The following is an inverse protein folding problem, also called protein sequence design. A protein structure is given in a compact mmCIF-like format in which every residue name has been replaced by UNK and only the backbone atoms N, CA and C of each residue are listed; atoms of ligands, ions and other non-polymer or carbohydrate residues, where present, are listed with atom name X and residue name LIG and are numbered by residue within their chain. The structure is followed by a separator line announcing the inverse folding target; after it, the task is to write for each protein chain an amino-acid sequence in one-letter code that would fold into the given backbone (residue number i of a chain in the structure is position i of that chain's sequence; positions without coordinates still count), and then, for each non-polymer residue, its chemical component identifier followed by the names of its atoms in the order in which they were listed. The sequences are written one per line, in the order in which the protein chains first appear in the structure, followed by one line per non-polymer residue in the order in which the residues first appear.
data_IF_176432433784
#
_entry.id   IF_176432433784
#
_cell.length_a   1.000
_cell.length_b   1.000
_cell.length_c   1.000
_cell.angle_alpha   90.00
_cell.angle_beta   90.00
_cell.angle_gamma   90.00
#
_symmetry.space_group_name_H-M   'P 1'
#
loop_
_entity.id
_entity.type
_entity.pdbx_description
1 polymer ?
#
# COMPACT_ATOMS: atom_id res chain seq x y z
N UNK A 1 -1.68 -31.41 20.63
CA UNK A 1 -0.32 -30.41 20.17
C UNK A 1 -0.25 -30.13 18.88
N UNK A 2 0.22 -28.74 18.28
CA UNK A 2 -0.10 -28.15 17.25
C UNK A 2 1.18 -28.54 16.40
N UNK A 3 1.24 -29.54 15.49
CA UNK A 3 2.34 -30.00 14.76
C UNK A 3 2.65 -29.08 13.44
N UNK A 4 2.07 -28.40 13.45
CA UNK A 4 2.41 -26.72 12.20
C UNK A 4 3.86 -26.34 12.33
N UNK A 5 4.35 -26.06 13.23
CA UNK A 5 5.55 -25.35 13.68
C UNK A 5 6.40 -25.66 12.60
N UNK A 6 7.09 -26.68 12.48
CA UNK A 6 8.43 -27.23 11.33
C UNK A 6 7.90 -26.90 9.62
N UNK A 7 6.48 -27.05 9.53
CA UNK A 7 6.21 -27.11 8.08
C UNK A 7 6.31 -25.31 8.26
N UNK A 8 5.93 -24.32 8.53
CA UNK A 8 6.60 -22.64 8.98
C UNK A 8 7.70 -22.64 8.42
N UNK A 9 8.67 -23.23 9.49
CA UNK A 9 9.98 -23.38 9.73
C UNK A 9 10.52 -23.46 7.98
N UNK A 10 10.40 -24.47 7.59
CA UNK A 10 10.46 -24.70 6.04
C UNK A 10 10.26 -23.92 5.12
N UNK A 11 9.15 -23.41 5.36
CA UNK A 11 8.36 -22.28 4.66
C UNK A 11 9.25 -21.24 4.66
N UNK A 12 9.35 -20.22 5.37
CA UNK A 12 10.13 -19.21 5.68
C UNK A 12 11.44 -19.58 5.10
N UNK A 13 12.59 -20.80 5.58
CA UNK A 13 13.63 -21.06 4.89
C UNK A 13 13.78 -20.85 3.85
N UNK A 14 12.62 -21.38 2.74
CA UNK A 14 12.18 -21.19 1.38
C UNK A 14 12.20 -19.78 1.14
N UNK A 15 11.21 -19.01 1.36
CA UNK A 15 11.12 -17.44 1.11
C UNK A 15 12.48 -16.99 1.34
N UNK A 16 13.05 -17.28 1.85
CA UNK A 16 14.31 -16.38 2.57
C UNK A 16 15.72 -16.92 1.01
N UNK A 17 15.33 -18.36 0.69
CA UNK A 17 16.09 -18.63 -0.56
C UNK A 17 15.87 -18.11 -1.82
N UNK A 18 14.37 -17.75 -2.06
CA UNK A 18 13.63 -17.59 -2.85
C UNK A 18 13.97 -16.00 -2.91
N UNK A 19 14.16 -15.22 -1.72
CA UNK A 19 14.26 -13.72 -1.74
C UNK A 19 15.90 -13.50 -1.94
N UNK A 20 16.69 -14.71 -1.52
CA UNK A 20 18.40 -14.18 -2.30
C UNK A 20 18.66 -14.44 -3.66
N UNK A 21 17.94 -15.27 -3.88
CA UNK A 21 17.84 -15.53 -5.57
C UNK A 21 17.32 -14.61 -6.67
N UNK A 22 15.74 -13.89 -6.77
CA UNK A 22 15.76 -12.56 -6.69
C UNK A 22 16.49 -11.34 -6.88
N UNK A 23 17.24 -11.06 -5.35
CA UNK A 23 17.89 -10.17 -5.37
C UNK A 23 19.59 -10.53 -6.04
N UNK A 24 20.12 -11.58 -6.07
CA UNK A 24 20.91 -11.76 -7.20
C UNK A 24 20.80 -11.64 -8.81
N UNK A 25 19.45 -11.97 -9.12
CA UNK A 25 19.05 -12.07 -10.37
C UNK A 25 18.27 -10.30 -10.89
N UNK A 26 18.36 -9.68 -10.13
CA UNK A 26 17.78 -8.10 -9.90
C UNK A 26 16.06 -8.26 -10.25
N UNK A 27 15.26 -9.15 -9.94
CA UNK A 27 13.77 -9.42 -10.11
C UNK A 27 13.17 -8.62 -9.09
N UNK A 28 13.57 -7.50 -9.25
CA UNK A 28 13.09 -6.38 -7.74
C UNK A 28 11.56 -6.36 -7.65
N UNK A 29 10.91 -7.32 -8.33
CA UNK A 29 8.75 -7.07 -7.50
C UNK A 29 9.08 -8.26 -6.68
N UNK A 30 9.32 -9.44 -7.56
CA UNK A 30 10.00 -10.70 -6.49
C UNK A 30 10.42 -10.55 -5.56
N UNK A 31 11.64 -9.93 -5.32
CA UNK A 31 12.31 -9.81 -4.38
C UNK A 31 11.17 -8.89 -3.00
N UNK A 32 10.92 -7.66 -3.54
CA UNK A 32 9.77 -7.27 -3.01
C UNK A 32 8.87 -7.72 -1.65
N UNK A 33 7.96 -8.95 -2.64
CA UNK A 33 6.94 -10.46 -2.42
C UNK A 33 7.61 -11.13 -1.49
N UNK A 34 8.59 -11.47 -1.82
CA UNK A 34 9.18 -12.57 -1.05
C UNK A 34 9.60 -12.04 0.06
N UNK A 35 10.55 -11.06 0.33
CA UNK A 35 11.09 -10.15 1.50
C UNK A 35 9.66 -9.92 2.74
N UNK A 36 8.55 -9.23 1.55
CA UNK A 36 7.34 -8.90 2.85
C UNK A 36 6.65 -10.64 3.27
N UNK A 37 6.74 -11.49 2.06
CA UNK A 37 6.24 -12.94 2.63
C UNK A 37 7.04 -13.47 4.19
N UNK A 38 8.03 -12.99 3.84
CA UNK A 38 9.52 -13.83 4.58
C UNK A 38 8.71 -13.28 6.38
N UNK A 39 8.50 -11.84 6.06
CA UNK A 39 8.24 -11.23 7.40
C UNK A 39 7.07 -11.54 7.58
N UNK A 40 6.05 -11.61 6.93
CA UNK A 40 4.82 -12.39 7.58
C UNK A 40 5.04 -13.82 8.39
N UNK A 41 5.65 -14.26 7.59
CA UNK A 41 6.02 -15.59 8.08
C UNK A 41 6.59 -15.31 9.12
N UNK A 42 7.66 -14.61 9.75
CA UNK A 42 8.86 -14.38 11.08
C UNK A 42 7.95 -13.72 12.00
N UNK A 43 6.81 -13.22 11.55
CA UNK A 43 5.67 -12.52 12.50
C UNK A 43 5.03 -13.52 13.47
N UNK A 44 4.33 -15.20 12.47
CA UNK A 44 3.91 -15.96 12.72
C UNK A 44 4.72 -17.16 13.60
N UNK A 45 5.38 -16.63 13.93
CA UNK A 45 6.52 -17.72 15.03
C UNK A 45 7.08 -17.57 15.95
N UNK A 46 7.42 -17.74 16.87
CA UNK A 46 8.29 -17.64 18.37
C UNK A 46 9.50 -16.93 17.77
N UNK A 47 10.13 -15.88 18.50
CA UNK A 47 11.45 -15.83 18.26
C UNK A 47 12.26 -16.55 18.57
N UNK A 48 12.56 -17.10 19.41
CA UNK A 48 13.22 -17.72 20.54
C UNK A 48 13.79 -18.99 19.16
N UNK A 49 12.60 -19.85 18.39
CA UNK A 49 13.01 -20.54 17.36
C UNK A 49 13.32 -20.30 15.62
N UNK A 50 13.44 -18.43 15.88
CA UNK A 50 13.76 -18.07 14.56
C UNK A 50 14.87 -16.92 14.39
N UNK A 51 15.69 -16.54 15.60
CA UNK A 51 16.72 -15.88 15.16
C UNK A 51 17.34 -15.68 14.32
N UNK A 52 18.31 -16.61 13.73
CA UNK A 52 18.97 -16.96 12.52
C UNK A 52 17.91 -16.53 11.42
N UNK A 53 17.15 -16.81 10.58
CA UNK A 53 16.52 -16.27 10.06
C UNK A 53 15.55 -15.06 10.11
N UNK A 54 15.44 -14.07 11.01
CA UNK A 54 15.26 -13.20 11.60
C UNK A 54 16.67 -11.98 11.13
N UNK A 55 18.10 -12.63 11.44
CA UNK A 55 18.70 -11.98 11.36
C UNK A 55 19.42 -11.45 9.50
N UNK A 56 18.95 -12.94 9.29
CA UNK A 56 19.34 -13.41 7.52
C UNK A 56 18.36 -12.34 6.52
N UNK A 57 17.22 -12.35 6.69
CA UNK A 57 15.95 -11.75 6.64
C UNK A 57 16.70 -10.13 6.87
N UNK A 58 17.14 -9.49 8.12
CA UNK A 58 17.59 -8.28 8.45
C UNK A 58 18.52 -7.45 7.31
N UNK A 59 19.66 -9.14 6.83
CA UNK A 59 20.85 -8.60 6.41
C UNK A 59 20.15 -8.54 4.60
N UNK A 60 19.18 -9.59 4.14
CA UNK A 60 18.35 -9.47 3.09
C UNK A 60 18.09 -8.13 2.75
N UNK A 61 17.19 -7.13 4.09
CA UNK A 61 16.63 -6.19 3.78
C UNK A 61 17.62 -4.90 3.68
N UNK A 62 18.42 -5.13 4.44
CA UNK A 62 19.94 -4.18 4.08
C UNK A 62 20.54 -4.03 2.67
N UNK A 63 20.96 -5.22 2.12
CA UNK A 63 21.46 -5.45 0.74
C UNK A 63 20.13 -5.25 0.22
N UNK A 64 18.81 -4.97 0.07
CA UNK A 64 17.81 -4.48 -0.57
C UNK A 64 17.59 -2.91 -0.63
N UNK A 65 17.99 -2.37 0.48
CA UNK A 65 17.19 -0.95 1.16
C UNK A 65 18.99 -0.55 0.21
N UNK A 66 20.37 -0.94 0.64
CA UNK A 66 21.15 -0.50 -0.18
C UNK A 66 21.13 -0.07 -1.77
N UNK A 67 20.17 -0.96 -2.49
CA UNK A 67 19.84 -0.92 -3.98
C UNK A 67 19.41 1.02 -4.47
N UNK A 68 20.15 1.16 -5.27
CA UNK A 68 19.00 2.68 -5.73
C UNK A 68 17.63 2.28 -6.35
N UNK A 69 16.65 2.05 -5.47
CA UNK A 69 15.58 1.83 -6.23
C UNK A 69 14.55 3.00 -6.08
N UNK A 70 13.72 3.50 -7.50
CA UNK A 70 12.69 4.26 -7.34
C UNK A 70 11.89 4.61 -5.65
N UNK A 71 11.95 2.96 -5.04
CA UNK A 71 10.80 3.11 -3.76
C UNK A 71 11.95 3.86 -2.85
N UNK A 72 13.17 3.04 -2.55
CA UNK A 72 13.88 4.32 -1.33
C UNK A 72 14.02 6.03 -2.12
N UNK A 73 14.44 6.27 -3.26
CA UNK A 73 14.59 7.54 -3.41
C UNK A 73 12.76 8.37 -3.04
N UNK A 74 11.83 7.51 -3.17
CA UNK A 74 10.41 8.19 -2.50
C UNK A 74 10.75 7.73 -1.11
N UNK A 75 10.49 7.27 -0.87
CA UNK A 75 11.13 7.24 1.15
C UNK A 75 12.20 8.48 1.67
N UNK A 76 13.31 8.65 0.70
CA UNK A 76 13.86 9.38 1.08
C UNK A 76 13.47 11.10 0.64
N UNK A 77 12.55 10.82 -0.29
CA UNK A 77 11.71 12.36 -0.76
C UNK A 77 10.58 12.42 0.27
N UNK A 78 9.95 11.64 0.72
CA UNK A 78 8.85 12.09 1.82
C UNK A 78 9.28 12.19 3.05
N UNK A 79 11.11 12.68 3.20
CA UNK A 79 11.12 12.76 4.31
C UNK A 79 12.16 14.51 4.29
N UNK A 80 11.34 14.99 3.10
CA UNK A 80 12.07 16.17 2.52
C UNK A 80 11.26 17.45 3.30
N UNK A 81 11.50 17.43 4.46
CA UNK A 81 10.70 18.78 5.26
C UNK A 81 11.17 19.58 4.13
N UNK A 82 9.62 20.61 4.24
CA UNK A 82 9.45 21.84 3.26
C UNK A 82 10.23 22.92 3.75
N UNK A 83 11.77 22.87 3.62
CA UNK A 83 12.73 23.99 3.35
C UNK A 83 11.94 25.31 3.20
N UNK A 84 12.16 26.48 3.67
CA UNK A 84 11.45 27.91 3.32
C UNK A 84 12.22 28.03 1.61
N UNK A 85 11.21 28.46 0.73
CA UNK A 85 11.80 29.12 0.03
C UNK A 85 12.36 30.42 0.07
N UNK A 86 13.06 31.14 -0.07
CA UNK A 86 14.30 32.41 -0.05
C UNK A 86 13.09 33.22 -0.62
N UNK A 87 11.85 34.27 -0.09
CA UNK A 87 11.33 35.25 -1.26
C UNK A 87 9.83 35.77 -0.44
N UNK A 88 10.35 35.97 0.73
CA UNK A 88 8.98 36.53 2.00
C UNK A 88 9.03 37.90 1.56
N UNK A 89 8.32 38.85 1.09
CA UNK A 89 8.08 39.99 0.71
C UNK A 89 8.18 40.52 2.40
N UNK A 90 8.41 42.03 2.68
CA UNK A 90 8.59 42.73 4.32
C UNK A 90 7.60 42.66 5.05
N UNK A 91 7.20 41.94 6.42
CA UNK A 91 6.19 42.23 6.81
C UNK A 91 5.61 43.56 7.26
N UNK A 92 4.68 44.09 7.31
CA UNK A 92 4.22 45.29 7.93
C UNK A 92 2.72 45.36 8.80
N UNK A 93 3.14 45.02 9.68
CA UNK A 93 1.31 45.17 10.59
C UNK A 93 0.82 46.70 10.83
N UNK A 94 -0.66 46.21 10.48
CA UNK A 94 -1.56 47.32 11.03
C UNK A 94 -2.87 46.58 10.80
N UNK A 95 -3.83 47.10 11.67
CA UNK A 95 -5.62 47.01 11.44
C UNK A 95 -6.12 46.06 11.22
N UNK A 96 -6.71 45.26 11.88
CA UNK A 96 -8.16 44.84 11.95
C UNK A 96 -9.13 45.33 11.15
N UNK A 97 -10.08 44.40 10.59
CA UNK A 97 -11.06 44.54 10.08
C UNK A 97 -11.92 43.27 10.46
N UNK A 98 -13.23 43.07 10.66
CA UNK A 98 -13.79 41.94 11.32
C UNK A 98 -14.54 41.20 9.77
N UNK A 99 -14.71 39.93 9.97
CA UNK A 99 -15.40 38.75 9.78
C UNK A 99 -15.18 37.59 9.76
N UNK A 100 -16.05 37.00 10.74
CA UNK A 100 -15.74 35.15 10.34
C UNK A 100 -16.24 34.68 9.17
N UNK A 101 -15.56 34.14 8.17
CA UNK A 101 -15.62 33.05 6.88
C UNK A 101 -14.76 32.15 6.76
N UNK A 102 -15.41 31.35 7.20
CA UNK A 102 -14.81 29.52 6.81
C UNK A 102 -14.85 29.06 5.36
N UNK A 103 -13.76 29.70 4.37
CA UNK A 103 -13.86 29.08 3.37
C UNK A 103 -12.62 28.45 3.12
N UNK A 104 -12.84 27.02 3.29
CA UNK A 104 -13.21 25.97 1.99
C UNK A 104 -12.31 25.51 1.36
N UNK A 105 -11.85 24.15 1.60
CA UNK A 105 -10.65 23.38 0.68
C UNK A 105 -11.36 23.43 -1.08
N UNK A 106 -10.59 23.60 -1.83
CA UNK A 106 -10.45 23.35 -3.23
C UNK A 106 -10.99 22.16 -3.79
N UNK A 107 -12.10 22.29 -4.48
CA UNK A 107 -13.09 20.90 -4.69
C UNK A 107 -12.14 20.17 -5.73
N UNK A 108 -12.58 18.38 -5.61
CA UNK A 108 -11.93 17.97 -5.81
C UNK A 108 -12.50 17.72 -7.72
N UNK A 109 -12.24 17.74 -8.84
CA UNK A 109 -12.73 17.15 -9.86
C UNK A 109 -13.94 16.35 -9.74
N UNK A 110 -15.09 16.63 -9.61
CA UNK A 110 -16.11 15.70 -9.31
C UNK A 110 -16.76 15.09 -10.81
N UNK A 111 -16.63 14.10 -11.22
CA UNK A 111 -17.59 13.05 -12.49
C UNK A 111 -18.61 13.92 -12.28
N UNK A 112 -19.09 14.77 -13.34
CA UNK A 112 -20.40 15.30 -13.71
C UNK A 112 -21.12 13.98 -13.84
N UNK A 113 -21.71 13.92 -13.02
CA UNK A 113 -23.28 12.63 -13.14
C UNK A 113 -24.41 13.47 -13.44
N UNK A 114 -24.43 14.98 -14.30
CA UNK A 114 -25.61 15.98 -14.19
C UNK A 114 -25.98 14.97 -15.63
N UNK A 115 -26.77 14.68 -15.70
CA UNK A 115 -28.35 14.69 -16.59
C UNK A 115 -28.56 13.70 -17.27
N UNK A 116 -27.38 12.93 -16.78
CA UNK A 116 -26.71 11.80 -18.13
C UNK A 116 -27.58 10.49 -17.59
N UNK A 117 -29.46 10.21 -18.01
CA UNK A 117 -29.99 9.32 -17.23
C UNK A 117 -29.41 7.99 -18.26
N UNK A 118 -28.61 7.16 -17.18
CA UNK A 118 -27.66 5.89 -17.84
C UNK A 118 -29.09 4.43 -17.72
N UNK A 119 -30.22 4.25 -18.86
CA UNK A 119 -30.89 3.57 -18.60
C UNK A 119 -30.13 1.93 -18.27
N UNK A 120 -30.69 1.43 -17.42
CA UNK A 120 -30.21 0.43 -17.20
C UNK A 120 -30.21 -1.22 -17.94
N UNK A 121 -31.32 -0.50 -18.86
CA UNK A 121 -31.05 -1.74 -20.15
C UNK A 121 -29.91 -1.52 -21.07
N UNK A 122 -29.68 -0.45 -21.41
CA UNK A 122 -28.61 -0.04 -22.48
C UNK A 122 -27.31 -0.17 -21.67
N UNK A 123 -26.98 -1.08 -20.57
CA UNK A 123 -25.62 -1.69 -19.66
C UNK A 123 -26.00 -2.78 -19.79
N UNK A 124 -26.98 -3.88 -20.56
CA UNK A 124 -27.38 -5.09 -20.43
C UNK A 124 -28.11 -5.90 -19.12
N UNK A 125 -28.14 -4.91 -18.33
CA UNK A 125 -28.90 -4.95 -16.98
C UNK A 125 -30.36 -4.96 -16.80
N UNK A 126 -30.94 -5.23 -18.19
CA UNK A 126 -32.18 -4.87 -18.07
C UNK A 126 -33.09 -6.44 -17.65
N UNK A 127 -33.76 -6.33 -17.22
CA UNK A 127 -34.19 -7.35 -16.04
C UNK A 127 -34.61 -8.98 -16.94
N UNK A 128 -33.81 -9.99 -16.14
CA UNK A 128 -34.16 -11.76 -16.95
C UNK A 128 -35.47 -11.61 -15.91
N UNK A 129 -36.65 -11.91 -16.69
CA UNK A 129 -37.59 -12.05 -15.76
C UNK A 129 -38.00 -13.13 -14.98
N UNK A 130 -37.96 -13.05 -13.56
CA UNK A 130 -38.23 -13.86 -12.37
C UNK A 130 -39.18 -14.48 -12.37
N UNK A 131 -40.01 -15.21 -13.60
CA UNK A 131 -40.75 -16.33 -13.85
C UNK A 131 -40.79 -17.58 -12.84
N UNK A 132 -40.32 -17.68 -11.83
CA UNK A 132 -40.06 -18.34 -10.38
C UNK A 132 -41.05 -18.56 -9.95
N UNK A 133 -42.74 -19.05 -10.22
CA UNK A 133 -43.45 -19.90 -9.41
C UNK A 133 -44.39 -19.33 -8.51
N UNK A 134 -45.68 -18.93 -8.87
CA UNK A 134 -46.82 -19.27 -7.66
C UNK A 134 -48.45 -19.21 -8.50
N UNK A 135 -48.84 -20.37 -8.55
CA UNK A 135 -50.29 -20.32 -8.05
C UNK A 135 -51.79 -21.28 -8.23
N UNK A 136 -51.81 -22.55 -8.26
CA UNK A 136 -52.38 -22.85 -7.62
C UNK A 136 -53.92 -23.38 -8.69
N UNK A 137 -53.89 -24.97 -8.58
CA UNK A 137 -55.33 -25.56 -9.00
C UNK A 137 -55.39 -25.83 -11.02
#
# INVERSE_FOLDING_TARGET
MPKRQPAKIKALQQTIKVARAAISTKHWNEARYALSRARALTNALPADLTVQEREQLSALRKKYAARNTPAARNAKQAKATPAKRPGGKKAAPKKSAAKSAAQQSKPTPVRELGDRFISRASLGYGSKDGTNGSRAR
#
